data_IF_826279520590
#
_entry.id   IF_826279520590
#
_cell.length_a   1.000
_cell.length_b   1.000
_cell.length_c   1.000
_cell.angle_alpha   90.00
_cell.angle_beta   90.00
_cell.angle_gamma   90.00
#
_symmetry.space_group_name_H-M   'P 1'
#
loop_
_entity.id
_entity.type
_entity.pdbx_description
1 polymer ?
#
# COMPACT_ATOMS: atom_id res chain seq x y z
N UNK A 1 -5.70 -6.10 15.70
CA UNK A 1 -5.60 -7.16 16.03
C UNK A 1 -4.34 -7.34 17.17
N UNK A 2 -4.28 -8.01 18.16
CA UNK A 2 -3.06 -8.13 19.41
C UNK A 2 -2.40 -9.01 18.69
N UNK A 3 -0.98 -9.24 18.39
CA UNK A 3 0.10 -9.92 18.21
C UNK A 3 0.38 -10.59 19.46
N UNK A 4 -0.14 -11.80 20.03
CA UNK A 4 0.10 -13.03 21.19
C UNK A 4 1.28 -13.93 20.67
N UNK A 5 1.83 -14.38 21.80
CA UNK A 5 2.82 -15.80 22.02
C UNK A 5 2.65 -17.12 21.24
N UNK A 6 1.05 -17.55 21.03
CA UNK A 6 0.94 -18.26 19.95
C UNK A 6 1.22 -17.90 18.96
N UNK A 7 0.73 -16.72 18.39
CA UNK A 7 1.40 -16.29 16.62
C UNK A 7 2.54 -16.26 16.39
N UNK A 8 3.72 -15.59 17.83
CA UNK A 8 5.22 -15.73 17.48
C UNK A 8 5.63 -17.50 17.31
N UNK A 9 5.31 -18.21 18.32
CA UNK A 9 5.64 -19.53 18.18
C UNK A 9 5.07 -20.10 16.55
N UNK A 10 4.35 -19.86 15.82
CA UNK A 10 3.75 -20.59 14.66
C UNK A 10 4.84 -19.80 13.77
N UNK A 11 5.20 -18.45 13.82
CA UNK A 11 6.23 -17.98 13.10
C UNK A 11 7.70 -18.01 12.95
N UNK A 12 7.92 -18.15 13.99
CA UNK A 12 9.75 -19.36 14.37
C UNK A 12 9.46 -20.37 13.98
N UNK A 13 8.42 -21.18 14.22
CA UNK A 13 8.54 -22.52 13.63
C UNK A 13 8.54 -22.90 12.13
N UNK A 14 7.98 -21.85 11.44
CA UNK A 14 8.02 -21.61 10.03
C UNK A 14 8.83 -20.38 9.31
N UNK A 15 9.68 -20.02 10.27
CA UNK A 15 10.92 -19.21 9.78
C UNK A 15 12.18 -20.60 9.85
N UNK A 16 11.65 -21.18 10.34
CA UNK A 16 13.20 -22.47 10.59
C UNK A 16 12.66 -23.55 9.65
N UNK A 17 11.64 -23.31 9.69
CA UNK A 17 11.29 -24.43 7.86
C UNK A 17 11.79 -24.07 7.11
N UNK A 18 11.82 -22.87 6.80
CA UNK A 18 12.68 -22.01 5.81
C UNK A 18 13.50 -21.86 5.11
N UNK A 19 13.95 -21.27 6.14
CA UNK A 19 15.63 -21.70 6.55
C UNK A 19 16.22 -23.13 5.87
N UNK A 20 15.33 -23.93 7.02
CA UNK A 20 16.10 -25.40 6.28
C UNK A 20 16.18 -25.84 4.98
N UNK A 21 14.45 -25.14 4.36
CA UNK A 21 14.39 -25.66 2.94
C UNK A 21 15.34 -24.67 2.28
N UNK A 22 15.55 -23.10 2.18
CA UNK A 22 16.99 -22.59 1.80
C UNK A 22 18.18 -23.45 1.46
N UNK A 23 18.47 -23.53 2.83
CA UNK A 23 19.70 -24.32 3.11
C UNK A 23 20.14 -25.49 2.22
N UNK A 24 19.16 -26.45 2.21
CA UNK A 24 18.49 -27.71 1.50
C UNK A 24 18.73 -27.51 -0.24
N UNK A 25 18.02 -26.78 -0.45
CA UNK A 25 18.31 -25.90 -1.40
C UNK A 25 20.05 -25.22 -2.45
N UNK A 26 20.34 -24.71 -1.56
CA UNK A 26 21.94 -24.48 -1.87
C UNK A 26 22.75 -25.37 -1.83
N UNK A 27 22.69 -26.66 -0.85
CA UNK A 27 23.60 -28.16 -0.53
C UNK A 27 23.32 -28.74 -1.68
N UNK A 28 22.75 -28.50 -2.76
CA UNK A 28 22.18 -29.43 -3.43
C UNK A 28 22.43 -28.29 -4.79
N UNK A 29 22.58 -27.52 -5.16
CA UNK A 29 23.03 -26.65 -6.08
C UNK A 29 21.43 -26.33 -6.88
N UNK A 30 20.57 -27.00 -6.27
CA UNK A 30 19.43 -27.13 -7.18
C UNK A 30 18.79 -25.28 -7.51
N UNK A 31 18.57 -24.66 -8.92
CA UNK A 31 17.63 -23.45 -8.90
C UNK A 31 16.28 -23.78 -8.78
N UNK A 32 16.62 -23.00 -7.53
CA UNK A 32 14.91 -22.18 -6.63
C UNK A 32 14.46 -20.69 -7.29
N UNK A 33 13.50 -20.72 -6.32
CA UNK A 33 13.19 -19.20 -6.39
C UNK A 33 13.59 -18.95 -4.37
N UNK A 34 14.18 -18.20 -4.29
CA UNK A 34 15.11 -17.63 -2.75
C UNK A 34 13.86 -16.30 -2.65
N UNK A 35 13.38 -15.93 -1.35
CA UNK A 35 12.82 -14.77 -0.95
C UNK A 35 13.96 -13.77 -0.32
N UNK A 36 14.60 -12.89 -1.28
CA UNK A 36 15.67 -12.21 -1.24
C UNK A 36 14.93 -10.83 -0.09
N UNK A 37 16.05 -10.13 0.50
CA UNK A 37 15.70 -9.15 0.47
C UNK A 37 17.06 -8.18 0.87
N UNK A 38 17.53 -7.50 -0.38
CA UNK A 38 18.32 -6.86 -0.89
C UNK A 38 19.01 -5.42 0.66
N UNK A 39 20.08 -4.97 0.81
CA UNK A 39 20.90 -4.29 1.40
C UNK A 39 20.10 -3.28 1.08
N UNK A 40 19.71 -1.92 1.73
CA UNK A 40 19.28 -0.73 1.51
C UNK A 40 20.05 0.19 0.80
N UNK A 41 19.74 0.71 -0.07
CA UNK A 41 20.41 2.00 -1.00
C UNK A 41 21.08 2.54 -0.21
N UNK A 42 22.34 3.54 -0.87
CA UNK A 42 23.39 3.81 -0.70
C UNK A 42 22.90 4.98 0.21
N UNK A 43 21.64 5.55 -1.09
CA UNK A 43 21.43 7.26 -1.14
C UNK A 43 20.21 6.99 0.02
N UNK A 44 19.33 5.79 0.78
CA UNK A 44 18.50 5.52 1.65
C UNK A 44 19.36 5.84 2.76
N UNK A 45 20.31 5.17 2.48
CA UNK A 45 20.94 4.99 3.77
C UNK A 45 22.40 6.36 4.58
N UNK A 46 22.37 7.32 3.73
CA UNK A 46 22.87 8.63 3.81
C UNK A 46 21.92 9.31 4.32
N UNK A 47 20.31 9.79 3.33
CA UNK A 47 19.33 10.33 3.97
C UNK A 47 18.75 9.96 5.75
N UNK A 48 19.17 8.63 5.69
CA UNK A 48 18.74 7.91 7.42
C UNK A 48 19.86 8.67 7.84
N UNK A 49 21.33 8.45 7.99
CA UNK A 49 22.41 9.16 8.40
C UNK A 49 22.19 10.31 9.38
N UNK A 50 21.92 11.14 7.99
CA UNK A 50 21.23 12.65 7.95
C UNK A 50 20.68 12.95 9.05
N UNK A 51 19.60 12.40 9.24
CA UNK A 51 18.38 12.48 9.97
C UNK A 51 18.42 12.00 11.39
N UNK A 52 19.41 11.10 11.52
CA UNK A 52 19.67 10.39 12.76
C UNK A 52 20.78 11.48 13.76
N UNK A 53 21.39 12.38 12.95
CA UNK A 53 22.73 13.20 12.93
C UNK A 53 21.55 14.45 13.57
N UNK A 54 21.14 14.61 13.02
CA UNK A 54 20.02 15.78 13.78
C UNK A 54 19.31 15.43 15.21
N UNK A 55 19.12 14.10 15.19
CA UNK A 55 18.70 13.73 16.73
C UNK A 55 19.85 13.50 17.58
N UNK A 56 20.96 13.61 17.29
CA UNK A 56 22.08 12.94 18.10
C UNK A 56 22.74 11.35 18.07
N UNK A 57 21.78 10.68 17.10
CA UNK A 57 21.90 9.21 17.08
C UNK A 57 23.23 9.18 15.65
N UNK A 58 23.63 8.04 15.94
CA UNK A 58 24.43 7.75 14.98
C UNK A 58 24.12 6.21 14.87
N UNK A 59 24.00 5.88 12.96
CA UNK A 59 24.09 4.42 12.78
C UNK A 59 25.42 3.48 12.81
N UNK A 60 26.22 2.95 13.37
CA UNK A 60 27.12 1.92 12.93
C UNK A 60 26.78 1.25 12.05
N UNK A 61 28.49 1.19 11.62
CA UNK A 61 28.74 0.65 10.25
C UNK A 61 28.80 1.81 8.65
N UNK A 62 29.79 1.63 8.34
CA UNK A 62 30.50 2.48 7.32
C UNK A 62 29.65 2.38 6.18
N UNK A 63 29.84 2.93 5.06
CA UNK A 63 28.90 3.04 3.99
C UNK A 63 27.56 1.93 3.27
N UNK A 64 27.96 0.55 4.34
CA UNK A 64 27.47 -0.28 4.38
C UNK A 64 26.90 -1.31 5.83
N UNK A 65 25.69 -0.68 6.27
CA UNK A 65 25.60 -1.14 7.69
C UNK A 65 24.74 -2.62 7.52
N UNK A 66 25.29 -3.27 8.95
CA UNK A 66 24.74 -4.50 8.55
C UNK A 66 23.47 -4.84 9.57
N UNK A 67 22.37 -6.13 9.54
CA UNK A 67 21.69 -5.83 9.90
C UNK A 67 21.60 -5.91 11.40
N UNK A 68 22.50 -6.05 12.49
CA UNK A 68 22.88 -6.10 13.40
C UNK A 68 23.14 -4.38 13.79
N UNK A 69 23.75 -3.64 13.12
CA UNK A 69 23.74 -2.20 13.46
C UNK A 69 22.21 -1.64 13.56
N UNK A 70 21.25 -2.15 12.90
CA UNK A 70 20.16 -1.32 12.63
C UNK A 70 19.22 -2.11 13.72
N UNK A 71 19.55 -3.27 14.49
CA UNK A 71 19.23 -3.62 15.60
C UNK A 71 19.73 -3.16 16.99
N UNK A 72 20.79 -2.92 16.61
CA UNK A 72 21.37 -2.17 17.86
C UNK A 72 21.16 -0.32 17.84
N UNK A 73 20.84 0.04 16.84
CA UNK A 73 19.93 1.40 16.87
C UNK A 73 18.77 1.24 17.04
N UNK A 74 17.63 0.31 16.89
CA UNK A 74 16.54 -0.21 17.12
C UNK A 74 16.36 -0.25 18.67
N UNK A 75 17.71 -0.70 19.81
CA UNK A 75 17.40 -0.83 21.33
C UNK A 75 17.41 0.37 21.49
N UNK A 76 18.88 1.22 21.21
CA UNK A 76 18.93 2.46 21.68
C UNK A 76 17.52 3.22 21.36
N UNK A 77 16.97 3.65 20.46
CA UNK A 77 15.74 4.42 20.47
C UNK A 77 14.47 3.91 21.46
N UNK A 78 13.98 3.04 21.37
CA UNK A 78 12.89 2.41 22.26
C UNK A 78 12.48 3.03 23.49
N UNK A 79 13.72 3.71 24.14
CA UNK A 79 12.96 4.70 25.39
C UNK A 79 12.78 5.96 24.90
N UNK A 80 12.90 6.46 23.88
CA UNK A 80 12.82 7.94 23.49
C UNK A 80 11.39 8.13 22.77
N UNK A 81 11.04 9.10 23.34
CA UNK A 81 9.87 10.42 22.72
C UNK A 81 9.34 10.12 21.26
N UNK A 82 10.92 10.40 20.65
CA UNK A 82 10.65 9.96 19.15
C UNK A 82 10.93 8.35 18.36
N UNK A 83 10.36 7.52 19.12
CA UNK A 83 10.59 6.08 18.94
C UNK A 83 10.18 5.81 17.31
N UNK A 84 8.96 6.22 17.64
CA UNK A 84 7.59 6.12 16.59
C UNK A 84 8.67 6.46 15.12
N UNK A 85 8.63 7.12 14.83
CA UNK A 85 9.11 8.13 13.80
C UNK A 85 10.53 7.86 13.36
N UNK A 86 11.34 7.35 14.34
CA UNK A 86 12.55 6.79 13.73
C UNK A 86 12.04 5.42 13.30
N UNK A 87 11.54 4.51 13.83
CA UNK A 87 11.48 3.52 13.61
C UNK A 87 10.59 3.16 12.01
N UNK A 88 10.09 4.00 11.63
CA UNK A 88 9.12 4.24 10.60
C UNK A 88 10.20 5.01 9.64
N UNK A 89 11.10 5.62 9.94
CA UNK A 89 12.40 6.04 9.06
C UNK A 89 13.52 4.84 8.94
N UNK A 90 13.56 4.09 9.36
CA UNK A 90 14.74 3.17 9.29
C UNK A 90 13.87 2.17 8.60
N UNK A 91 12.27 2.12 8.91
CA UNK A 91 11.76 1.01 7.75
C UNK A 91 11.45 1.43 6.35
N UNK A 92 11.15 2.68 6.42
CA UNK A 92 11.41 3.28 4.98
C UNK A 92 12.33 3.02 4.41
N UNK A 93 13.69 2.89 4.76
CA UNK A 93 14.90 2.97 3.96
C UNK A 93 15.30 1.64 3.80
N UNK A 94 14.86 0.35 4.57
CA UNK A 94 14.60 -0.81 3.94
C UNK A 94 13.89 -1.17 2.19
N UNK A 95 14.34 -1.96 1.42
CA UNK A 95 14.36 -2.60 0.32
C UNK A 95 13.03 -3.22 0.37
N UNK A 96 12.14 -3.61 -0.49
CA UNK A 96 11.44 -4.50 -0.46
C UNK A 96 11.90 -5.77 -0.98
N UNK A 97 11.55 -7.23 -0.22
CA UNK A 97 11.47 -8.30 -0.56
C UNK A 97 10.36 -8.64 -1.95
N UNK A 98 11.47 -9.35 -2.83
CA UNK A 98 11.65 -10.38 -4.12
C UNK A 98 11.57 -11.83 -4.12
N UNK A 99 11.21 -12.41 -4.79
CA UNK A 99 11.84 -13.64 -5.18
C UNK A 99 12.58 -13.45 -6.54
N UNK A 100 13.35 -14.67 -6.26
CA UNK A 100 14.95 -14.33 -7.18
C UNK A 100 15.34 -15.70 -7.28
N UNK A 101 16.07 -16.64 -8.43
CA UNK A 101 16.30 -17.61 -8.10
C UNK A 101 18.06 -17.30 -7.75
N UNK A 102 18.56 -15.66 -7.93
CA UNK A 102 19.88 -16.05 -6.87
C UNK A 102 19.74 -15.69 -5.57
N UNK A 103 20.75 -16.77 -4.33
CA UNK A 103 20.67 -15.94 -2.86
C UNK A 103 21.22 -14.84 -2.66
N UNK A 104 20.87 -13.50 -2.30
CA UNK A 104 21.38 -12.27 -1.72
C UNK A 104 21.16 -12.47 -0.14
N UNK A 105 21.11 -13.49 0.08
CA UNK A 105 20.22 -13.20 1.74
C UNK A 105 19.09 -12.51 1.50
N UNK A 106 18.36 -12.59 2.82
CA UNK A 106 17.53 -11.36 3.73
C UNK A 106 17.99 -10.51 4.78
N UNK A 107 18.18 -9.38 4.24
CA UNK A 107 18.51 -8.65 5.09
C UNK A 107 17.98 -8.34 6.41
N UNK A 108 16.35 -8.11 6.37
CA UNK A 108 15.80 -7.70 7.53
C UNK A 108 15.40 -8.90 8.07
N UNK A 109 15.54 -10.30 8.02
CA UNK A 109 15.27 -10.95 9.16
C UNK A 109 16.67 -11.94 9.29
N UNK A 110 18.55 -10.91 8.92
CA UNK A 110 19.44 -11.67 9.00
C UNK A 110 19.82 -12.76 8.89
N UNK A 111 19.04 -13.68 8.08
CA UNK A 111 19.84 -15.08 7.26
C UNK A 111 20.21 -14.83 5.97
N UNK A 112 21.05 -15.58 6.11
CA UNK A 112 22.26 -16.19 4.47
C UNK A 112 21.57 -16.48 3.69
N UNK A 113 20.31 -17.41 3.82
CA UNK A 113 19.39 -17.62 2.71
C UNK A 113 17.80 -18.27 3.26
N UNK A 114 17.24 -17.50 2.50
CA UNK A 114 15.80 -17.53 3.08
C UNK A 114 14.84 -18.11 1.95
N UNK A 115 13.77 -18.83 1.59
CA UNK A 115 13.34 -19.18 0.96
C UNK A 115 11.64 -19.60 1.75
N UNK A 116 10.45 -19.31 1.09
CA UNK A 116 8.83 -19.57 1.28
C UNK A 116 8.72 -20.86 0.92
N UNK A 117 8.63 -22.07 2.26
CA UNK A 117 8.58 -23.40 1.92
C UNK A 117 7.10 -23.63 2.52
N UNK A 118 6.49 -23.43 3.57
CA UNK A 118 5.67 -23.22 4.51
C UNK A 118 4.00 -23.14 3.88
N UNK A 119 3.51 -22.37 2.80
CA UNK A 119 2.60 -22.38 2.67
C UNK A 119 2.12 -22.29 0.99
N UNK A 120 2.29 -23.66 0.44
CA UNK A 120 2.03 -23.60 -1.19
C UNK A 120 0.38 -23.66 -1.68
N UNK A 121 -0.11 -24.09 -0.47
CA UNK A 121 -1.71 -23.48 -0.91
C UNK A 121 -2.05 -22.33 -1.64
N UNK A 122 -1.41 -21.20 -0.86
CA UNK A 122 -1.93 -20.02 -0.99
C UNK A 122 -0.60 -18.84 -1.75
N UNK A 123 0.67 -19.76 -1.92
CA UNK A 123 2.56 -19.04 -2.27
C UNK A 123 2.26 -19.62 -3.63
N UNK A 124 2.29 -19.65 -5.04
CA UNK A 124 2.96 -20.27 -5.98
C UNK A 124 4.65 -20.51 -5.60
N UNK A 125 5.25 -20.17 -5.36
CA UNK A 125 6.59 -19.96 -5.02
C UNK A 125 6.98 -21.06 -3.93
N UNK A 126 6.19 -21.56 -2.75
CA UNK A 126 6.38 -22.33 -2.15
C UNK A 126 5.97 -24.04 -2.87
N UNK A 127 5.16 -23.82 -3.76
CA UNK A 127 4.91 -25.26 -4.46
C UNK A 127 5.83 -25.00 -5.60
N UNK A 128 6.26 -24.32 -5.79
CA UNK A 128 7.39 -24.48 -7.14
C UNK A 128 8.40 -24.66 -6.14
N UNK A 129 9.19 -24.81 -4.52
CA UNK A 129 10.07 -25.44 -4.28
C UNK A 129 9.78 -26.49 -3.44
N UNK A 130 8.55 -26.84 -3.13
CA UNK A 130 8.07 -28.22 -2.42
C UNK A 130 8.56 -29.05 -4.01
N UNK A 131 8.36 -28.39 -5.12
CA UNK A 131 8.83 -29.68 -6.73
C UNK A 131 10.11 -29.94 -6.84
N UNK A 132 11.13 -28.63 -6.50
CA UNK A 132 12.84 -28.62 -6.47
C UNK A 132 12.83 -29.49 -5.18
N UNK A 133 12.21 -29.70 -4.26
CA UNK A 133 12.57 -30.59 -3.15
C UNK A 133 12.34 -32.18 -2.90
N UNK A 134 11.51 -32.44 -4.03
CA UNK A 134 10.46 -33.49 -4.21
C UNK A 134 11.92 -34.35 -5.34
N UNK A 135 11.93 -33.44 -6.38
CA UNK A 135 12.77 -33.92 -7.55
C UNK A 135 14.37 -33.81 -7.00
N UNK A 136 15.16 -33.20 -5.89
CA UNK A 136 16.10 -33.58 -4.99
C UNK A 136 16.12 -35.15 -4.59
N UNK A 137 15.06 -34.81 -3.49
CA UNK A 137 14.76 -36.48 -3.13
C UNK A 137 14.75 -37.53 -3.88
N UNK A 138 13.96 -37.54 -4.72
CA UNK A 138 13.85 -38.20 -6.26
C UNK A 138 14.86 -38.50 -6.93
N UNK A 139 16.17 -37.70 -6.60
CA UNK A 139 17.53 -37.90 -7.50
C UNK A 139 17.58 -37.34 -8.81
N UNK A 140 16.25 -36.17 -8.73
CA UNK A 140 16.05 -35.88 -10.55
C UNK A 140 16.38 -34.16 -10.31
N UNK A 141 16.35 -33.71 -11.40
CA UNK A 141 16.63 -32.30 -11.30
C UNK A 141 15.01 -31.50 -11.79
N UNK A 142 14.16 -30.78 -10.95
CA UNK A 142 13.23 -29.77 -11.32
C UNK A 142 13.41 -29.04 -12.23
N UNK A 143 13.10 -28.71 -13.60
CA UNK A 143 12.70 -27.75 -14.56
C UNK A 143 11.98 -27.25 -14.55
N UNK A 144 11.07 -25.87 -14.08
CA UNK A 144 9.89 -25.59 -14.41
C UNK A 144 10.08 -25.32 -15.77
N UNK A 145 8.27 -25.79 -16.03
CA UNK A 145 8.12 -25.29 -18.05
C UNK A 145 7.40 -24.15 -17.79
N UNK A 146 7.43 -23.35 -18.82
CA UNK A 146 6.01 -21.85 -18.84
C UNK A 146 5.54 -22.65 -20.35
N UNK A 147 4.36 -22.65 -19.99
CA UNK A 147 3.20 -23.09 -20.74
C UNK A 147 3.30 -21.78 -21.80
N UNK A 148 3.11 -21.56 -23.51
CA UNK A 148 3.28 -20.75 -24.10
C UNK A 148 2.10 -19.98 -23.97
N UNK A 149 0.62 -20.73 -23.59
CA UNK A 149 -0.21 -20.02 -23.20
C UNK A 149 -0.93 -18.98 -22.51
N UNK A 150 0.22 -19.12 -21.82
CA UNK A 150 -0.30 -18.93 -20.08
C UNK A 150 0.52 -17.16 -19.98
N UNK A 151 -0.01 -15.85 -20.55
CA UNK A 151 0.01 -14.84 -20.25
C UNK A 151 1.01 -14.44 -18.98
N UNK A 152 2.59 -14.41 -19.02
CA UNK A 152 3.04 -14.11 -17.66
C UNK A 152 3.11 -12.80 -17.86
N UNK A 153 2.69 -12.18 -15.91
CA UNK A 153 2.98 -10.99 -15.84
C UNK A 153 4.12 -10.78 -15.42
N UNK A 154 5.23 -10.65 -16.59
CA UNK A 154 6.23 -9.86 -16.67
C UNK A 154 5.86 -8.05 -16.77
N UNK A 155 5.23 -7.78 -17.25
CA UNK A 155 4.80 -6.31 -16.99
C UNK A 155 5.29 -5.71 -16.13
N UNK A 156 6.26 -4.65 -15.74
CA UNK A 156 5.78 -3.62 -14.96
C UNK A 156 4.92 -2.60 -15.07
N UNK A 157 4.31 -1.99 -14.15
CA UNK A 157 3.14 -1.33 -14.29
C UNK A 157 3.42 0.12 -15.68
N UNK A 158 1.90 -0.13 -16.23
CA UNK A 158 2.56 0.77 -17.58
C UNK A 158 1.78 2.20 -16.92
N UNK A 159 1.54 2.50 -15.86
CA UNK A 159 1.36 4.04 -15.27
C UNK A 159 0.82 4.32 -13.99
N UNK A 160 1.34 5.66 -13.27
CA UNK A 160 0.88 5.57 -11.57
C UNK A 160 2.78 5.71 -11.26
N UNK A 161 2.44 6.06 -9.79
CA UNK A 161 3.93 5.84 -9.01
C UNK A 161 4.50 4.87 -8.87
N UNK A 162 3.76 4.06 -8.90
CA UNK A 162 4.60 2.56 -9.50
C UNK A 162 5.51 2.49 -10.64
N UNK A 163 5.29 3.32 -11.30
CA UNK A 163 6.66 3.35 -13.02
C UNK A 163 8.14 3.70 -12.15
N UNK A 164 8.09 4.92 -11.19
CA UNK A 164 9.06 5.56 -10.52
C UNK A 164 9.61 4.33 -10.00
N UNK A 165 9.11 3.75 -9.08
CA UNK A 165 9.47 2.44 -8.66
C UNK A 165 9.96 1.36 -9.25
N UNK A 166 9.64 0.97 -10.59
CA UNK A 166 9.65 0.39 -11.67
C UNK A 166 11.10 1.04 -12.59
N UNK A 167 11.10 1.73 -12.92
CA UNK A 167 12.14 2.62 -13.48
C UNK A 167 13.80 2.73 -12.56
N UNK A 168 13.57 2.86 -11.50
CA UNK A 168 14.90 2.57 -10.04
C UNK A 168 14.86 0.94 -10.30
N UNK A 169 13.49 0.15 -10.26
CA UNK A 169 13.98 -1.70 -10.04
C UNK A 169 14.65 -2.31 -11.86
N UNK A 170 14.35 -1.24 -12.46
CA UNK A 170 14.79 -1.58 -14.26
C UNK A 170 16.10 -1.50 -14.39
N UNK A 171 16.66 0.00 -13.76
CA UNK A 171 17.98 0.80 -13.21
C UNK A 171 19.11 -0.77 -12.83
N UNK A 172 18.30 -0.92 -11.41
CA UNK A 172 19.00 -1.96 -10.95
C UNK A 172 19.04 -3.79 -11.60
N UNK A 173 18.13 -4.05 -12.39
CA UNK A 173 18.14 -5.29 -13.81
C UNK A 173 19.53 -4.91 -14.37
N UNK A 174 19.06 -3.33 -15.00
CA UNK A 174 20.59 -3.14 -16.05
C UNK A 174 21.91 -3.23 -15.95
N UNK A 175 22.07 -2.97 -14.13
CA UNK A 175 23.01 -2.95 -13.20
C UNK A 175 23.34 -4.72 -13.71
N UNK A 176 22.34 -5.14 -12.54
CA UNK A 176 22.72 -6.83 -12.71
C UNK A 176 23.26 -7.46 -14.00
N UNK A 177 22.58 -7.31 -14.92
CA UNK A 177 22.57 -7.88 -16.39
C UNK A 177 24.00 -7.09 -16.98
N UNK A 178 24.32 -6.19 -16.47
CA UNK A 178 25.73 -5.40 -16.84
C UNK A 178 27.28 -6.30 -15.39
N UNK A 179 26.87 -6.77 -14.45
CA UNK A 179 27.30 -7.11 -13.72
C UNK A 179 27.56 -8.80 -14.02
N UNK A 180 25.99 -9.40 -14.58
CA UNK A 180 26.36 -11.05 -15.43
C UNK A 180 27.04 -11.19 -16.37
N UNK A 181 27.06 -9.91 -17.64
CA UNK A 181 27.74 -9.69 -18.04
C UNK A 181 29.27 -9.71 -18.71
N UNK A 182 29.98 -9.09 -17.23
CA UNK A 182 31.28 -9.30 -16.40
C UNK A 182 31.82 -10.76 -16.03
N UNK A 183 30.57 -10.99 -15.66
CA UNK A 183 30.82 -12.11 -15.25
C UNK A 183 30.65 -13.34 -15.88
N UNK A 184 31.99 -13.51 -16.57
CA UNK A 184 32.02 -14.68 -16.66
C UNK A 184 31.34 -15.87 -18.33
N UNK A 185 31.62 -15.51 -19.16
CA UNK A 185 31.59 -16.45 -20.45
C UNK A 185 32.18 -17.57 -20.60
N UNK A 186 31.11 -18.68 -19.86
CA UNK A 186 31.55 -20.06 -19.95
C UNK A 186 30.62 -21.34 -18.99
N UNK A 187 29.71 -21.54 -19.32
CA UNK A 187 29.02 -23.16 -18.71
C UNK A 187 27.67 -22.90 -19.38
N UNK A 188 27.85 -23.75 -20.09
CA UNK A 188 25.97 -24.64 -20.36
C UNK A 188 24.91 -23.95 -20.89
N UNK A 189 24.32 -24.12 -22.18
CA UNK A 189 23.39 -23.55 -22.65
C UNK A 189 21.83 -23.58 -22.30
N UNK A 190 21.49 -24.79 -21.50
CA UNK A 190 20.85 -25.43 -20.69
C UNK A 190 20.39 -25.15 -20.04
N UNK A 191 21.63 -24.96 -18.71
CA UNK A 191 21.64 -24.02 -17.00
C UNK A 191 21.24 -22.48 -17.27
N UNK A 192 21.44 -21.76 -18.33
CA UNK A 192 21.15 -20.20 -18.45
C UNK A 192 19.84 -20.47 -19.20
N UNK A 193 19.36 -21.56 -19.65
CA UNK A 193 17.92 -21.37 -19.92
C UNK A 193 17.57 -21.70 -19.03
N UNK A 194 17.36 -22.47 -17.77
CA UNK A 194 16.63 -23.05 -16.69
C UNK A 194 16.69 -21.57 -15.50
N UNK A 195 17.86 -20.93 -15.74
CA UNK A 195 18.07 -19.97 -15.00
C UNK A 195 17.27 -18.47 -15.66
N UNK A 196 16.99 -18.92 -16.47
CA UNK A 196 16.46 -17.76 -17.55
C UNK A 196 14.48 -17.75 -17.24
N UNK A 197 14.03 -18.90 -17.07
CA UNK A 197 12.98 -19.59 -16.74
C UNK A 197 12.36 -19.32 -15.37
N UNK A 198 13.38 -19.41 -14.29
CA UNK A 198 13.43 -19.44 -13.30
C UNK A 198 13.04 -17.68 -12.60
N UNK A 199 14.06 -16.77 -13.68
CA UNK A 199 14.27 -15.69 -13.31
C UNK A 199 12.89 -15.23 -13.67
N UNK A 200 11.75 -15.36 -14.58
CA UNK A 200 10.81 -15.34 -15.17
C UNK A 200 9.30 -15.44 -14.25
N UNK A 201 9.61 -16.65 -13.18
CA UNK A 201 8.69 -17.10 -12.52
C UNK A 201 8.79 -15.81 -11.28
N UNK A 202 10.16 -15.76 -10.71
CA UNK A 202 10.41 -14.77 -9.65
C UNK A 202 9.78 -13.40 -9.63
N UNK A 203 9.89 -12.85 -11.23
CA UNK A 203 9.33 -11.43 -11.55
C UNK A 203 8.11 -11.36 -11.51
N UNK A 204 7.38 -12.72 -12.25
CA UNK A 204 5.93 -12.61 -12.35
C UNK A 204 5.36 -12.93 -10.92
N UNK A 205 5.64 -14.14 -10.14
CA UNK A 205 5.40 -14.20 -8.51
C UNK A 205 5.40 -13.17 -7.43
N UNK A 206 6.54 -12.29 -8.00
CA UNK A 206 6.85 -10.89 -7.18
C UNK A 206 5.73 -9.87 -7.42
N UNK A 207 5.74 -9.48 -9.01
CA UNK A 207 4.73 -8.55 -9.58
C UNK A 207 3.08 -9.38 -8.72
N UNK A 208 3.04 -10.12 -9.09
CA UNK A 208 1.56 -10.92 -8.37
C UNK A 208 1.17 -10.51 -7.04
N UNK A 209 2.34 -10.53 -6.05
CA UNK A 209 2.70 -10.32 -4.70
C UNK A 209 2.03 -8.48 -4.70
N UNK A 210 2.72 -8.10 -5.17
CA UNK A 210 2.21 -6.50 -5.46
C UNK A 210 1.02 -6.46 -6.06
N UNK A 211 0.65 -6.70 -6.78
CA UNK A 211 -0.32 -6.47 -6.98
C UNK A 211 -1.86 -6.87 -6.38
N UNK A 212 -1.53 -7.85 -5.52
CA UNK A 212 -2.50 -8.20 -4.73
C UNK A 212 -2.56 -8.02 -3.15
N UNK A 213 -1.12 -6.99 -2.70
CA UNK A 213 -1.27 -6.38 -1.76
C UNK A 213 -1.89 -4.53 -2.43
N UNK A 214 -1.54 -4.35 -3.69
CA UNK A 214 -2.26 -2.91 -4.02
C UNK A 214 -4.12 -3.21 -4.35
N UNK A 215 -4.40 -4.49 -4.62
CA UNK A 215 -6.34 -4.91 -4.46
C UNK A 215 -6.08 -4.84 -3.17
N UNK A 216 -5.78 -5.04 -2.20
CA UNK A 216 -6.11 -5.39 -0.64
C UNK A 216 -6.51 -3.73 -0.38
N UNK A 217 -5.34 -3.08 -0.18
CA UNK A 217 -5.28 -1.48 -0.05
C UNK A 217 -6.12 -0.74 -0.75
N UNK A 218 -6.59 -1.17 -2.32
CA UNK A 218 -7.97 -0.37 -2.63
C UNK A 218 -8.82 -0.60 -2.08
N UNK A 219 -9.41 -2.04 -1.61
CA UNK A 219 -10.32 -2.17 -1.08
C UNK A 219 -10.53 -1.25 0.68
N UNK A 220 -9.46 -1.70 1.78
CA UNK A 220 -9.06 -0.71 2.72
C UNK A 220 -9.71 0.21 2.99
N UNK A 221 -9.09 0.96 1.78
CA UNK A 221 -8.96 2.61 1.52
C UNK A 221 -10.27 2.96 1.25
N UNK A 222 -10.89 2.16 0.53
CA UNK A 222 -12.43 2.16 0.09
C UNK A 222 -13.65 2.33 1.15
N UNK A 223 -13.32 1.13 2.21
CA UNK A 223 -13.98 0.91 3.32
C UNK A 223 -13.70 2.17 4.43
N UNK A 224 -12.50 2.31 4.70
CA UNK A 224 -12.10 3.21 5.24
C UNK A 224 -12.79 4.68 5.01
N UNK A 225 -12.75 5.06 3.95
CA UNK A 225 -13.46 6.32 3.80
C UNK A 225 -15.21 5.93 3.83
N UNK A 226 -16.00 4.73 3.08
CA UNK A 226 -17.01 4.69 3.90
C UNK A 226 -17.08 4.74 4.84
N UNK A 227 -16.42 4.19 6.21
CA UNK A 227 -16.94 4.41 7.37
C UNK A 227 -16.61 6.02 8.00
N UNK A 228 -15.58 6.28 7.17
CA UNK A 228 -15.62 7.76 7.94
C UNK A 228 -16.61 8.84 7.35
N UNK A 229 -17.35 8.42 6.45
CA UNK A 229 -18.90 9.57 5.60
C UNK A 229 -19.79 9.58 7.19
N UNK A 230 -19.84 8.69 8.06
CA UNK A 230 -20.88 8.98 9.44
C UNK A 230 -19.71 9.34 10.45
N UNK A 231 -18.87 9.83 10.16
CA UNK A 231 -18.13 10.74 11.20
C UNK A 231 -17.43 12.34 10.84
N UNK A 232 -18.12 12.46 9.63
CA UNK A 232 -18.03 13.73 9.19
C UNK A 232 -18.32 15.05 10.10
N UNK A 233 -17.03 16.03 10.36
CA UNK A 233 -17.35 16.89 11.26
C UNK A 233 -16.58 16.33 12.86
N UNK A 234 -16.52 15.26 12.83
CA UNK A 234 -15.81 14.53 14.45
C UNK A 234 -14.20 15.19 14.80
N UNK A 235 -13.74 15.37 15.30
CA UNK A 235 -12.88 15.89 16.08
C UNK A 235 -11.70 14.40 16.55
N UNK A 236 -10.76 14.04 15.95
CA UNK A 236 -9.47 13.04 16.57
C UNK A 236 -8.36 13.43 17.04
N UNK A 237 -7.69 12.96 17.17
CA UNK A 237 -5.90 12.60 17.81
C UNK A 237 -5.41 11.46 16.50
N UNK A 238 -4.82 12.54 15.99
CA UNK A 238 -3.42 11.80 14.87
C UNK A 238 -2.19 12.47 14.58
N UNK A 239 -1.11 11.39 14.75
CA UNK A 239 -0.25 11.75 14.28
C UNK A 239 0.18 11.62 12.53
N UNK A 240 1.32 12.52 12.66
CA UNK A 240 1.61 13.14 11.07
C UNK A 240 2.53 11.47 10.07
N UNK A 241 2.24 10.94 9.51
CA UNK A 241 2.91 9.91 8.98
C UNK A 241 3.77 10.04 7.56
N UNK A 242 3.32 11.51 7.17
CA UNK A 242 4.02 11.51 6.00
C UNK A 242 4.28 13.40 5.84
N UNK A 243 4.97 13.89 5.04
CA UNK A 243 5.20 15.46 4.98
C UNK A 243 5.04 15.62 3.52
N UNK A 244 4.57 16.29 3.00
CA UNK A 244 4.67 16.86 1.64
C UNK A 244 4.71 18.42 1.57
N UNK A 245 5.15 19.11 0.24
CA UNK A 245 4.93 20.29 0.02
C UNK A 245 3.54 21.13 -0.17
N UNK A 246 2.84 20.47 -0.24
CA UNK A 246 1.43 20.38 -0.33
C UNK A 246 0.44 20.00 0.43
N UNK A 247 0.92 19.71 1.62
CA UNK A 247 0.45 18.88 3.03
C UNK A 247 1.11 18.21 3.79
N UNK A 248 0.38 17.70 4.63
CA UNK A 248 0.55 16.65 5.85
C UNK A 248 -0.51 15.35 5.36
N UNK A 249 0.04 14.53 5.80
CA UNK A 249 -0.54 12.96 5.74
C UNK A 249 -0.64 12.83 7.65
N UNK A 250 -2.01 12.56 7.91
CA UNK A 250 -2.40 12.06 9.78
C UNK A 250 -2.66 10.92 9.26
N UNK A 251 -2.19 9.98 10.21
CA UNK A 251 -3.01 9.07 10.66
C UNK A 251 -3.68 8.94 12.12
N UNK A 252 -4.94 8.46 12.04
CA UNK A 252 -6.22 8.70 13.40
C UNK A 252 -5.89 7.35 13.92
N UNK A 253 -4.96 7.87 15.48
CA UNK A 253 -4.53 6.59 16.19
C UNK A 253 -5.57 5.76 16.56
N UNK A 254 -6.93 5.94 16.53
CA UNK A 254 -7.87 4.78 17.36
C UNK A 254 -8.01 3.72 16.02
N UNK A 255 -8.78 4.38 14.69
CA UNK A 255 -8.93 4.02 13.89
C UNK A 255 -8.02 3.57 12.60
N UNK A 256 -7.19 4.18 12.87
CA UNK A 256 -5.56 3.13 11.77
C UNK A 256 -6.00 3.93 9.93
N UNK A 257 -6.80 4.99 10.27
CA UNK A 257 -7.44 5.83 9.15
C UNK A 257 -6.37 6.98 8.84
N UNK A 258 -5.77 7.08 6.90
CA UNK A 258 -5.22 8.08 6.50
C UNK A 258 -6.04 9.18 6.30
N UNK A 259 -5.72 10.27 6.71
CA UNK A 259 -6.39 11.79 6.10
C UNK A 259 -4.97 12.82 5.38
N UNK A 260 -5.66 13.60 4.43
CA UNK A 260 -4.63 14.47 4.33
C UNK A 260 -5.26 16.24 4.86
N UNK A 261 -4.12 16.84 5.36
CA UNK A 261 -4.36 18.29 5.53
C UNK A 261 -3.81 19.04 4.65
N UNK A 262 -4.29 19.69 3.67
CA UNK A 262 -3.54 20.64 2.71
C UNK A 262 -3.25 21.94 3.76
N UNK A 263 -2.41 22.44 2.70
CA UNK A 263 -1.31 23.90 3.50
C UNK A 263 -2.37 24.96 4.03
N UNK A 264 -3.01 24.93 2.71
CA UNK A 264 -4.32 26.62 2.94
C UNK A 264 -4.88 26.44 4.13
N UNK A 265 -5.28 25.01 4.77
CA UNK A 265 -5.81 24.58 6.31
C UNK A 265 -5.02 24.69 7.26
N UNK A 266 -3.65 24.69 7.16
CA UNK A 266 -2.61 25.03 8.61
C UNK A 266 -2.57 26.53 8.70
N UNK A 267 -2.72 27.32 8.21
CA UNK A 267 -2.97 28.82 8.27
C UNK A 267 -2.24 29.52 7.19
N UNK A 268 -2.48 31.21 6.96
CA UNK A 268 -2.55 31.78 6.22
C UNK A 268 -0.74 32.26 6.62
N UNK A 269 0.18 31.14 6.35
CA UNK A 269 1.59 31.26 6.33
C UNK A 269 2.28 30.56 5.31
N UNK A 270 3.37 31.05 5.15
CA UNK A 270 4.36 30.23 3.92
C UNK A 270 5.23 29.31 4.16
N UNK A 271 4.98 28.18 3.76
CA UNK A 271 5.21 26.99 4.89
C UNK A 271 6.73 26.35 3.47
N UNK A 272 7.28 26.35 4.07
CA UNK A 272 8.69 25.77 3.60
C UNK A 272 9.17 23.99 3.79
N UNK A 273 9.08 23.12 2.69
CA UNK A 273 9.54 21.80 2.90
C UNK A 273 10.83 21.38 3.10
N UNK A 274 11.19 21.20 4.05
CA UNK A 274 12.63 20.68 4.56
C UNK A 274 12.49 19.01 4.00
N UNK A 275 13.54 18.58 3.11
CA UNK A 275 12.73 17.47 2.14
C UNK A 275 14.26 16.21 3.47
N UNK A 276 15.00 17.13 4.22
CA UNK A 276 15.59 16.39 4.89
C UNK A 276 15.54 16.01 5.86
N UNK A 277 14.79 16.69 6.52
CA UNK A 277 14.37 16.56 7.95
C UNK A 277 12.56 16.09 7.83
N UNK A 278 12.25 16.21 6.53
CA UNK A 278 10.81 15.94 6.28
C UNK A 278 10.25 16.51 7.76
N UNK A 279 10.27 18.03 7.65
CA UNK A 279 9.62 19.03 8.37
C UNK A 279 9.11 19.97 7.08
N UNK A 280 8.18 20.88 7.41
CA UNK A 280 6.89 21.47 6.61
C UNK A 280 7.29 22.34 8.01
N UNK A 281 8.09 23.91 7.66
CA UNK A 281 8.37 25.11 8.88
C UNK A 281 7.58 26.44 7.68
N UNK A 282 6.65 26.91 8.67
CA UNK A 282 6.20 28.02 8.58
C UNK A 282 7.08 29.35 8.99
N UNK A 283 7.52 29.88 7.75
CA UNK A 283 8.68 31.44 7.96
C UNK A 283 7.88 32.24 8.65
N UNK A 284 6.76 32.82 8.59
CA UNK A 284 6.02 33.89 9.59
C UNK A 284 5.75 33.26 11.51
N UNK A 285 5.40 32.33 11.31
CA UNK A 285 5.17 31.97 12.41
C UNK A 285 5.85 31.10 13.40
N UNK A 286 6.79 30.83 12.57
CA UNK A 286 8.14 29.65 12.80
C UNK A 286 7.62 28.26 13.39
N UNK A 287 6.02 28.11 12.66
CA UNK A 287 5.49 26.70 13.59
C UNK A 287 6.27 25.64 12.77
N UNK A 288 6.61 24.45 13.20
CA UNK A 288 7.09 23.36 12.35
C UNK A 288 6.37 21.79 12.68
N UNK A 289 6.22 21.19 11.68
CA UNK A 289 5.18 20.26 11.61
C UNK A 289 5.95 18.93 10.91
N UNK A 290 6.28 18.12 11.56
CA UNK A 290 7.14 17.15 11.87
C UNK A 290 7.05 15.60 11.64
N UNK A 291 7.11 14.75 11.02
CA UNK A 291 6.46 12.96 10.98
C UNK A 291 6.90 12.56 12.42
N UNK A 292 5.74 12.21 12.98
CA UNK A 292 5.40 11.87 14.46
C UNK A 292 4.73 12.52 15.29
N UNK A 293 5.25 13.83 15.09
CA UNK A 293 4.25 14.71 15.95
C UNK A 293 2.34 14.60 15.64
N UNK A 294 1.87 14.80 16.91
CA UNK A 294 0.56 14.93 17.31
C UNK A 294 -0.06 15.64 16.92
N UNK A 295 -1.03 15.78 16.24
CA UNK A 295 -2.13 16.39 16.17
C UNK A 295 -3.69 16.33 16.27
N UNK A 296 -4.54 17.42 16.70
CA UNK A 296 -5.72 17.39 16.20
C UNK A 296 -6.73 17.48 14.98
N UNK A 297 -7.34 16.58 14.64
CA UNK A 297 -7.60 16.99 13.31
C UNK A 297 -9.21 16.88 12.83
N UNK A 298 -9.93 17.35 12.60
CA UNK A 298 -11.23 17.57 12.10
C UNK A 298 -11.17 16.79 10.87
N UNK A 299 -12.77 16.06 10.20
CA UNK A 299 -12.85 15.11 9.29
C UNK A 299 -13.82 16.37 8.46
N UNK A 300 -13.35 17.16 7.82
CA UNK A 300 -13.63 17.80 6.57
C UNK A 300 -14.50 17.64 5.70
N UNK A 301 -14.20 16.71 5.39
CA UNK A 301 -14.63 16.06 3.76
C UNK A 301 -14.06 14.65 3.20
N UNK A 302 -14.83 14.16 2.86
CA UNK A 302 -14.97 12.38 2.68
C UNK A 302 -15.13 12.22 1.08
N UNK A 303 -14.55 11.87 0.43
CA UNK A 303 -14.74 11.20 -1.03
C UNK A 303 -14.67 10.07 -1.27
N UNK A 304 -15.72 9.06 -1.53
CA UNK A 304 -15.77 8.11 -1.82
C UNK A 304 -15.26 7.79 -3.08
N UNK A 305 -15.46 8.67 -3.99
CA UNK A 305 -14.69 8.38 -5.44
C UNK A 305 -13.12 8.11 -5.71
N UNK A 306 -13.12 9.38 -5.38
CA UNK A 306 -11.38 9.84 -5.06
C UNK A 306 -10.68 8.58 -4.03
N UNK A 307 -11.24 8.19 -2.94
CA UNK A 307 -11.04 7.33 -2.02
C UNK A 307 -10.02 7.93 -0.94
N UNK A 308 -9.95 9.42 -1.04
CA UNK A 308 -9.57 10.75 -0.05
C UNK A 308 -9.95 11.29 1.05
N UNK A 309 -9.11 11.04 2.04
CA UNK A 309 -9.96 11.89 3.12
C UNK A 309 -9.35 13.25 3.62
N UNK A 310 -10.03 14.19 3.61
CA UNK A 310 -9.52 15.54 3.75
C UNK A 310 -9.80 16.22 5.49
N UNK A 311 -8.75 16.25 5.74
CA UNK A 311 -8.44 17.12 7.40
C UNK A 311 -8.75 18.63 7.37
N UNK A 312 -8.74 18.76 8.53
CA UNK A 312 -8.71 20.44 8.73
C UNK A 312 -8.40 20.32 10.19
N UNK A 313 -6.80 21.25 10.57
CA UNK A 313 -6.43 20.97 11.63
C UNK A 313 -7.48 22.12 11.98
N UNK A 314 -7.71 21.75 13.78
CA UNK A 314 -7.61 22.08 14.72
C UNK A 314 -6.94 22.96 15.31
N UNK A 315 -6.93 24.11 15.55
CA UNK A 315 -6.54 25.22 16.22
C UNK A 315 -6.83 24.97 17.61
N UNK A 316 -6.02 24.65 18.61
CA UNK A 316 -6.24 24.78 20.31
C UNK A 316 -6.62 26.09 20.46
N UNK A 317 -7.54 26.62 20.86
CA UNK A 317 -8.10 28.01 21.00
C UNK A 317 -7.28 28.35 22.21
N UNK A 318 -6.76 28.74 21.73
CA UNK A 318 -5.65 29.63 22.90
C UNK A 318 -6.63 30.92 22.80
N UNK A 319 -7.55 30.78 23.97
CA UNK A 319 -8.02 31.83 24.99
C UNK A 319 -7.66 31.62 26.08
N UNK A 320 -6.27 32.24 26.64
CA UNK A 320 -6.07 32.75 27.31
C UNK A 320 -4.72 33.50 26.92
N UNK A 321 -4.23 34.97 27.72
CA UNK A 321 -3.97 35.70 27.32
C UNK A 321 -2.33 36.03 27.34
N UNK A 322 -2.10 37.17 26.78
CA UNK A 322 -0.37 37.28 26.76
C UNK A 322 0.24 36.95 27.77
N UNK A 323 0.46 36.38 28.36
CA UNK A 323 1.65 36.36 29.26
C UNK A 323 3.22 35.60 28.85
N UNK A 324 4.38 35.88 29.05
CA UNK A 324 5.77 35.43 28.69
C UNK A 324 5.91 33.88 28.77
N UNK A 325 6.72 33.14 28.29
CA UNK A 325 7.85 32.96 28.98
C UNK A 325 7.09 31.33 29.28
N UNK A 326 6.76 30.02 28.18
CA UNK A 326 7.06 28.72 28.82
C UNK A 326 6.19 28.01 27.58
N UNK A 327 7.11 27.68 26.65
CA UNK A 327 6.24 26.35 25.82
C UNK A 327 6.55 25.04 26.61
N UNK A 328 4.92 24.89 27.50
CA UNK A 328 5.06 23.44 28.22
C UNK A 328 3.93 22.80 27.22
N UNK A 329 4.47 21.44 26.54
CA UNK A 329 3.50 20.34 26.05
C UNK A 329 1.95 21.03 25.71
N UNK A 330 1.75 20.96 24.23
CA UNK A 330 0.56 20.20 23.69
C UNK A 330 -0.39 19.44 24.54
N UNK A 331 -1.33 19.74 25.27
CA UNK A 331 -2.08 19.07 26.42
C UNK A 331 -2.40 17.74 25.92
N UNK A 332 -2.12 16.57 26.78
CA UNK A 332 -2.71 15.43 26.47
C UNK A 332 -4.03 15.26 27.09
N UNK A 333 -5.22 15.48 26.09
CA UNK A 333 -6.51 15.47 26.05
C UNK A 333 -7.26 14.40 24.79
N UNK A 334 -7.89 13.55 25.55
CA UNK A 334 -8.66 12.08 25.18
C UNK A 334 -8.74 12.09 23.71
N UNK A 335 -8.61 11.57 22.52
CA UNK A 335 -9.32 10.67 21.76
C UNK A 335 -10.71 10.28 22.05
N UNK A 336 -11.48 11.96 22.57
CA UNK A 336 -12.51 11.34 22.68
C UNK A 336 -13.67 11.71 21.07
N UNK A 337 -13.96 11.00 20.25
CA UNK A 337 -14.97 11.61 19.12
C UNK A 337 -15.88 12.23 19.02
N UNK A 338 -15.50 13.36 20.19
CA UNK A 338 -17.09 14.25 20.76
C UNK A 338 -17.43 14.69 19.54
N UNK A 339 -18.32 15.08 18.74
CA UNK A 339 -18.87 16.31 17.93
C UNK A 339 -18.64 17.91 18.23
N UNK A 340 -17.83 18.64 17.84
CA UNK A 340 -17.39 19.88 17.99
C UNK A 340 -18.43 20.50 17.27
N UNK A 341 -18.61 21.63 18.77
CA UNK A 341 -19.78 22.48 18.72
C UNK A 341 -19.85 23.42 18.01
N UNK A 342 -18.72 23.40 17.17
CA UNK A 342 -18.46 24.75 16.17
C UNK A 342 -19.36 23.56 14.53
N UNK A 343 -19.21 22.57 14.32
CA UNK A 343 -20.33 21.78 13.14
C UNK A 343 -21.61 22.51 12.79
N UNK A 344 -21.40 22.99 11.58
CA UNK A 344 -22.55 23.91 11.32
C UNK A 344 -23.79 23.31 12.19
N UNK A 345 -24.98 24.44 11.91
CA UNK A 345 -26.51 23.94 12.85
C UNK A 345 -27.33 23.55 11.64
N UNK A 346 -27.76 22.02 12.15
CA UNK A 346 -28.77 21.12 11.28
C UNK A 346 -29.65 21.77 10.59
N UNK A 347 -29.98 22.29 9.62
CA UNK A 347 -30.72 23.15 9.09
C UNK A 347 -30.40 23.14 7.62
N UNK A 348 -29.25 22.94 6.68
CA UNK A 348 -28.96 23.05 5.75
C UNK A 348 -28.64 21.05 5.08
N UNK A 349 -29.49 20.50 5.20
CA UNK A 349 -29.75 19.23 4.71
C UNK A 349 -31.01 19.35 3.56
N UNK A 350 -30.66 19.02 2.03
CA UNK A 350 -32.22 19.04 1.05
C UNK A 350 -32.68 17.87 1.56
N UNK A 351 -33.74 18.24 1.15
CA UNK A 351 -35.13 17.03 1.61
C UNK A 351 -34.42 15.66 0.92
N UNK A 352 -34.40 14.58 1.91
CA UNK A 352 -34.18 13.03 1.58
C UNK A 352 -34.94 13.02 0.34
N UNK A 353 -34.16 12.62 -0.80
CA UNK A 353 -34.79 12.06 -2.20
C UNK A 353 -34.61 10.71 -2.25
N UNK A 354 -35.77 9.77 -1.60
CA UNK A 354 -35.59 8.33 -1.60
C UNK A 354 -35.34 7.70 -2.98
N UNK A 355 -34.51 6.55 -3.03
CA UNK A 355 -34.41 6.07 -4.55
C UNK A 355 -35.37 5.62 -4.79
N UNK A 356 -36.08 6.40 -6.02
CA UNK A 356 -37.01 6.23 -6.61
C UNK A 356 -36.59 4.11 -7.62
N UNK A 357 -36.87 3.13 -7.11
CA UNK A 357 -36.77 2.59 -8.14
C UNK A 357 -37.96 3.05 -9.13
N UNK A 358 -37.12 2.66 -10.16
CA UNK A 358 -37.40 2.32 -11.60
C UNK A 358 -38.33 1.47 -11.84
N UNK A 359 -39.91 2.13 -12.10
CA UNK A 359 -40.55 1.40 -12.95
C UNK A 359 -40.63 1.56 -14.47
N UNK A 360 -40.46 0.48 -15.01
CA UNK A 360 -40.56 0.39 -16.14
C UNK A 360 -41.70 0.98 -16.81
N UNK A 361 -42.27 2.06 -17.39
CA UNK A 361 -43.08 2.06 -18.59
C UNK A 361 -42.97 1.58 -19.59
N UNK A 362 -43.08 0.64 -20.12
CA UNK A 362 -43.02 -0.31 -21.11
C UNK A 362 -45.55 -0.31 -21.21
N UNK A 363 -45.47 0.53 -22.30
CA UNK A 363 -47.02 0.59 -22.69
C UNK A 363 -47.32 -0.85 -23.19
N UNK A 364 -48.36 -1.78 -23.20
CA UNK A 364 -49.71 -1.81 -23.82
C UNK A 364 -50.96 -2.73 -23.21
N UNK A 365 -51.74 -2.27 -23.09
CA UNK A 365 -52.96 -2.71 -23.35
C UNK A 365 -53.22 -4.40 -23.04
N UNK A 366 -54.18 -4.36 -21.92
CA UNK A 366 -56.11 -5.02 -21.70
C UNK A 366 -56.22 -6.03 -22.60
N UNK A 367 -56.17 -7.24 -21.70
CA UNK A 367 -57.06 -8.54 -21.88
C UNK A 367 -58.19 -8.32 -21.28
N UNK A 368 -58.92 -8.46 -22.01
CA UNK A 368 -60.65 -9.50 -21.43
C UNK A 368 -61.74 -9.34 -20.65
N UNK A 369 -62.79 -9.09 -20.97
CA UNK A 369 -64.09 -8.92 -20.15
C UNK A 369 -64.83 -10.38 -19.59
N UNK A 370 -65.40 -10.36 -18.72
CA UNK A 370 -66.69 -11.41 -18.25
C UNK A 370 -67.41 -10.37 -17.34
N UNK A 371 -68.51 -10.37 -17.29
CA UNK A 371 -69.59 -10.31 -18.11
C UNK A 371 -70.84 -9.45 -17.69
N UNK A 372 -71.62 -8.66 -18.70
CA UNK A 372 -73.10 -8.68 -18.48
C UNK A 372 -73.56 -7.95 -19.76
N UNK A 373 -74.31 -8.55 -20.63
CA UNK A 373 -75.65 -8.08 -21.18
C UNK A 373 -75.51 -6.71 -21.84
N UNK A 374 -76.24 -6.87 -23.76
CA UNK A 374 -77.20 -6.29 -24.28
C UNK A 374 -76.66 -4.83 -25.03
N UNK A 375 -76.98 -5.63 -26.27
CA UNK A 375 -77.62 -5.02 -27.83
C UNK A 375 -76.24 -4.56 -28.80
N UNK A 376 -76.67 -5.04 -29.97
CA UNK A 376 -76.04 -4.30 -31.44
C UNK A 376 -76.42 -3.54 -31.87
N UNK A 377 -75.94 -3.12 -33.25
CA UNK A 377 -75.48 -3.54 -34.30
C UNK A 377 -74.53 -2.13 -34.86
N UNK A 378 -73.43 -2.95 -35.79
CA UNK A 378 -73.28 -2.04 -37.36
C UNK A 378 -72.33 -1.15 -37.46
N UNK A 379 -71.06 -1.04 -38.56
CA UNK A 379 -70.90 -1.96 -39.70
C UNK A 379 -69.71 -0.92 -40.16
N UNK A 380 -68.30 -1.87 -40.64
CA UNK A 380 -68.28 -2.00 -42.30
C UNK A 380 -66.49 -1.42 -42.65
N UNK A 381 -66.12 -2.21 -43.06
CA UNK A 381 -65.01 -1.92 -44.35
C UNK A 381 -64.05 -1.04 -44.14
N UNK A 382 -62.65 -1.23 -44.46
CA UNK A 382 -61.95 -1.52 -45.41
C UNK A 382 -60.73 -1.67 -45.50
N UNK A 383 -59.56 -2.09 -46.32
CA UNK A 383 -58.40 -2.59 -47.20
C UNK A 383 -57.08 -1.42 -47.89
N UNK A 384 -56.24 -2.22 -47.90
CA UNK A 384 -55.25 -1.84 -48.38
C UNK A 384 -53.84 -1.25 -47.81
N UNK A 385 -52.84 -1.74 -47.61
CA UNK A 385 -51.87 -2.84 -48.89
C UNK A 385 -50.63 -1.84 -49.25
N UNK A 386 -49.58 -2.32 -49.35
CA UNK A 386 -48.22 -2.61 -50.17
C UNK A 386 -47.62 -1.17 -50.09
N UNK A 387 -46.63 -0.89 -49.66
CA UNK A 387 -44.68 -1.29 -49.80
C UNK A 387 -44.19 -1.05 -51.44
N UNK A 388 -43.14 0.03 -51.00
CA UNK A 388 -41.93 0.36 -51.79
C UNK A 388 -40.66 0.48 -51.11
N UNK A 389 -39.62 0.05 -51.88
CA UNK A 389 -38.14 -0.04 -51.83
C UNK A 389 -37.46 1.34 -51.82
N UNK A 390 -36.07 1.67 -51.81
CA UNK A 390 -34.77 2.18 -52.25
C UNK A 390 -34.72 3.87 -51.42
N UNK A 391 -33.03 3.93 -51.74
CA UNK A 391 -31.67 3.46 -52.11
C UNK A 391 -31.30 4.65 -52.23
N UNK A 392 -29.53 4.60 -51.12
CA UNK A 392 -28.49 5.22 -51.64
C UNK A 392 -28.96 6.80 -50.75
N UNK A 393 -26.92 7.18 -50.79
CA UNK A 393 -26.15 7.03 -51.43
C UNK A 393 -25.03 6.89 -50.44
#
# INVERSE_FOLDING_TARGET
RLRNDAHRLIEECMLTANVCAANFLQKHHHLSLFRVHGEPSVEKVQTLKQVLRTTGLHLTGNEKPHPKDFAKLMKEIKGRPDASTLQMLILRSMQQAIYQPENEGHFGLSYPAYAHFTSPIRRYPDLLVHRSIKAILSKKAYHPHLPEDVPMNLTMPRKGQGRANAAAVKQSQQDAKARAKRAGNTKGSKEGAALAVWAQFGVHCSANERRADEASRDVEAWLKCYYMRDHLGQEYAGTITGVANFGLFVQLESLFVEGMVHVTELGGDYYQYDEARQELRGERTGIRYRIGDRLHVLVSRVDLDARKIEFSLVKANTNHERDGMRFKSTVLANDSGRPSKKAAHKKTRPAEKAPKREATTASKKSKTKSAKTARQPSMGQGTGRKSHKGKRK
#
